data_IF_687680598531
#
_entry.id   IF_687680598531
#
_cell.length_a   1.000
_cell.length_b   1.000
_cell.length_c   1.000
_cell.angle_alpha   90.00
_cell.angle_beta   90.00
_cell.angle_gamma   90.00
#
_symmetry.space_group_name_H-M   'P 1'
#
loop_
_entity.id
_entity.type
_entity.pdbx_description
1 polymer ?
#
# COMPACT_ATOMS: atom_id res chain seq x y z
N UNK A 1 24.84 -38.57 -8.81
CA UNK A 1 24.75 -39.42 -10.21
C UNK A 1 23.87 -38.49 -11.19
N UNK A 2 24.42 -38.43 -12.47
CA UNK A 2 25.63 -38.73 -13.01
C UNK A 2 26.42 -37.30 -13.55
N UNK A 3 27.85 -37.18 -13.17
CA UNK A 3 28.30 -36.33 -13.71
C UNK A 3 29.35 -37.01 -14.44
N UNK A 4 29.28 -36.53 -16.31
CA UNK A 4 30.38 -36.42 -17.12
C UNK A 4 31.37 -35.48 -17.39
N UNK A 5 32.67 -35.86 -17.18
CA UNK A 5 33.71 -34.82 -17.25
C UNK A 5 34.48 -35.48 -18.40
N UNK A 6 34.71 -35.26 -19.65
CA UNK A 6 35.77 -35.65 -20.75
C UNK A 6 36.52 -34.77 -20.23
N UNK A 7 37.59 -35.57 -19.88
CA UNK A 7 39.19 -35.45 -19.50
C UNK A 7 39.89 -36.20 -20.61
N UNK A 8 40.53 -35.01 -21.49
CA UNK A 8 41.78 -35.94 -22.43
C UNK A 8 42.78 -35.95 -21.89
N UNK A 9 43.89 -36.39 -21.78
CA UNK A 9 45.24 -36.63 -21.29
C UNK A 9 46.53 -35.34 -21.49
N UNK A 10 47.17 -34.98 -20.33
CA UNK A 10 48.04 -33.94 -20.12
C UNK A 10 49.28 -34.87 -21.00
N UNK A 11 49.92 -33.93 -21.31
CA UNK A 11 51.46 -34.19 -21.23
C UNK A 11 52.11 -32.98 -21.88
N UNK A 12 53.02 -32.91 -20.59
CA UNK A 12 53.94 -30.74 -21.33
C UNK A 12 54.70 -31.39 -22.23
N UNK A 13 55.39 -29.89 -22.62
CA UNK A 13 56.48 -29.41 -22.85
C UNK A 13 56.22 -27.75 -23.43
N UNK A 14 56.48 -26.78 -21.86
CA UNK A 14 56.94 -25.68 -22.76
C UNK A 14 57.86 -24.65 -23.69
N UNK A 15 58.26 -24.19 -25.01
CA UNK A 15 58.81 -23.60 -25.50
C UNK A 15 58.23 -22.81 -26.80
N UNK A 16 58.52 -21.37 -26.14
CA UNK A 16 58.23 -20.11 -27.36
C UNK A 16 59.36 -20.14 -28.39
N UNK A 17 58.86 -19.96 -29.51
CA UNK A 17 59.51 -19.27 -30.59
C UNK A 17 59.27 -20.10 -32.46
N UNK A 18 59.38 -18.74 -33.01
CA UNK A 18 58.87 -19.21 -34.28
C UNK A 18 58.09 -19.82 -35.29
N UNK A 19 57.35 -19.27 -35.71
CA UNK A 19 56.93 -18.99 -37.35
C UNK A 19 56.71 -20.45 -37.88
N UNK A 20 55.86 -21.45 -37.45
CA UNK A 20 54.90 -22.19 -38.24
C UNK A 20 53.63 -22.10 -37.70
N UNK A 21 52.41 -22.67 -38.47
CA UNK A 21 51.30 -22.47 -38.05
C UNK A 21 51.11 -22.84 -37.06
N UNK A 22 50.44 -22.07 -35.77
CA UNK A 22 50.29 -22.47 -34.26
C UNK A 22 49.31 -23.44 -34.59
N UNK A 23 49.30 -24.94 -33.84
CA UNK A 23 48.55 -25.97 -33.99
C UNK A 23 47.11 -25.51 -33.60
N UNK A 24 46.37 -25.74 -34.53
CA UNK A 24 45.20 -25.65 -34.39
C UNK A 24 44.02 -26.10 -33.13
N UNK A 25 44.73 -27.10 -32.62
CA UNK A 25 44.52 -27.36 -31.11
C UNK A 25 44.88 -26.55 -29.99
N UNK A 26 46.26 -25.73 -30.33
CA UNK A 26 46.55 -25.03 -28.99
C UNK A 26 45.68 -23.80 -29.06
N UNK A 27 44.94 -23.20 -30.68
CA UNK A 27 44.51 -22.11 -30.77
C UNK A 27 42.86 -22.15 -29.85
N UNK A 28 42.47 -23.44 -30.54
CA UNK A 28 40.78 -23.83 -29.72
C UNK A 28 41.16 -24.23 -27.76
N UNK A 29 42.58 -24.67 -27.66
CA UNK A 29 42.37 -24.93 -26.23
C UNK A 29 42.36 -23.29 -25.82
N UNK A 30 43.28 -22.33 -26.26
CA UNK A 30 43.01 -20.82 -25.70
C UNK A 30 41.89 -19.73 -26.14
N UNK A 31 40.96 -20.36 -27.22
CA UNK A 31 40.14 -20.05 -26.99
C UNK A 31 38.96 -20.60 -26.11
N UNK A 32 38.93 -21.57 -25.75
CA UNK A 32 38.17 -22.25 -24.34
C UNK A 32 38.46 -21.91 -23.50
N UNK A 33 39.84 -21.36 -22.85
CA UNK A 33 40.14 -21.09 -21.87
C UNK A 33 39.09 -19.17 -21.62
N UNK A 34 39.77 -18.91 -22.74
CA UNK A 34 39.30 -17.60 -23.05
C UNK A 34 37.85 -17.48 -22.67
N UNK A 35 37.10 -18.11 -23.39
CA UNK A 35 35.54 -18.23 -22.93
C UNK A 35 35.01 -18.56 -21.76
N UNK A 36 36.03 -19.53 -20.95
CA UNK A 36 35.96 -19.88 -19.42
C UNK A 36 36.44 -18.48 -18.44
N UNK A 37 36.82 -17.94 -18.79
CA UNK A 37 37.54 -16.45 -18.20
C UNK A 37 36.19 -15.47 -18.93
N UNK A 38 35.22 -15.59 -19.59
CA UNK A 38 34.41 -14.64 -20.64
C UNK A 38 35.10 -13.40 -21.20
N UNK A 39 36.33 -13.92 -21.70
CA UNK A 39 36.90 -12.80 -22.32
C UNK A 39 36.64 -13.50 -23.89
N UNK A 40 35.68 -13.17 -24.17
CA UNK A 40 34.50 -13.15 -25.76
C UNK A 40 35.36 -12.44 -26.63
N UNK A 41 35.93 -10.81 -25.99
CA UNK A 41 36.58 -10.61 -27.70
C UNK A 41 37.88 -11.13 -27.97
N UNK A 42 38.25 -11.57 -26.88
CA UNK A 42 39.99 -11.82 -27.31
C UNK A 42 40.11 -13.08 -28.47
N UNK A 43 39.22 -14.40 -27.73
CA UNK A 43 38.79 -15.19 -27.95
C UNK A 43 38.12 -15.21 -29.56
N UNK A 44 36.94 -14.45 -29.80
CA UNK A 44 36.97 -13.87 -30.85
C UNK A 44 37.60 -13.29 -32.05
N UNK A 45 38.70 -12.35 -31.36
CA UNK A 45 39.90 -12.12 -32.42
C UNK A 45 40.70 -13.04 -32.88
N UNK A 46 41.00 -14.14 -32.24
CA UNK A 46 41.55 -15.00 -32.22
C UNK A 46 40.84 -15.99 -33.35
N UNK A 47 39.77 -15.99 -33.28
CA UNK A 47 39.09 -16.95 -34.44
C UNK A 47 38.88 -16.09 -35.46
N UNK A 48 38.73 -15.09 -35.56
CA UNK A 48 38.35 -13.72 -37.00
C UNK A 48 40.51 -14.80 -37.87
N UNK A 49 41.37 -13.81 -36.35
CA UNK A 49 42.66 -14.31 -37.24
C UNK A 49 43.19 -15.70 -38.23
N UNK A 50 42.91 -16.84 -37.31
CA UNK A 50 42.76 -18.11 -37.76
C UNK A 50 41.43 -18.48 -38.92
N UNK A 51 40.91 -18.06 -39.11
CA UNK A 51 39.66 -17.87 -40.19
C UNK A 51 40.46 -16.81 -41.76
N UNK A 52 40.77 -16.10 -41.28
CA UNK A 52 41.52 -15.39 -42.25
C UNK A 52 42.59 -16.40 -43.09
N UNK A 53 43.60 -17.02 -41.82
CA UNK A 53 44.49 -17.73 -42.01
C UNK A 53 44.32 -18.66 -43.03
N UNK A 54 43.13 -19.71 -42.19
CA UNK A 54 42.64 -20.75 -43.39
C UNK A 54 41.12 -20.74 -42.95
N UNK A 55 40.60 -20.65 -44.51
CA UNK A 55 39.43 -20.28 -44.59
C UNK A 55 38.68 -21.30 -44.59
N UNK A 56 39.34 -22.51 -44.64
CA UNK A 56 38.84 -23.77 -44.57
C UNK A 56 38.47 -24.73 -43.48
N UNK A 57 38.59 -24.16 -41.89
CA UNK A 57 38.97 -23.99 -40.93
C UNK A 57 37.95 -24.21 -40.61
N UNK A 58 36.78 -25.56 -40.47
CA UNK A 58 35.87 -25.41 -40.00
C UNK A 58 35.38 -25.47 -38.68
N UNK A 59 36.15 -26.09 -37.45
CA UNK A 59 36.02 -26.11 -36.09
C UNK A 59 36.28 -24.35 -36.06
N UNK A 60 36.94 -23.14 -36.48
CA UNK A 60 36.95 -21.83 -36.37
C UNK A 60 35.59 -21.46 -36.61
N UNK A 61 34.68 -21.65 -37.45
CA UNK A 61 33.57 -21.32 -37.28
C UNK A 61 32.48 -21.62 -36.34
N UNK A 62 32.30 -23.24 -36.25
CA UNK A 62 31.63 -23.61 -35.14
C UNK A 62 31.84 -22.85 -33.79
N UNK A 63 33.50 -22.91 -33.26
CA UNK A 63 33.65 -22.14 -32.13
C UNK A 63 33.10 -20.35 -32.04
N UNK A 64 33.03 -19.75 -33.46
CA UNK A 64 33.11 -18.14 -33.46
C UNK A 64 31.63 -18.26 -33.46
N UNK A 65 31.10 -19.22 -33.79
CA UNK A 65 29.14 -19.28 -33.84
C UNK A 65 28.58 -19.26 -32.54
N UNK A 66 29.39 -20.38 -31.58
CA UNK A 66 29.12 -20.73 -30.42
C UNK A 66 29.14 -19.40 -29.75
N UNK A 67 30.63 -18.54 -29.50
CA UNK A 67 30.55 -17.31 -28.71
C UNK A 67 29.92 -16.29 -28.93
N UNK A 68 29.32 -16.08 -30.19
CA UNK A 68 28.02 -15.00 -30.96
C UNK A 68 27.10 -15.41 -30.65
N UNK A 69 26.60 -16.78 -30.79
CA UNK A 69 25.16 -17.42 -29.74
C UNK A 69 25.14 -16.59 -28.68
N UNK A 70 25.97 -17.03 -27.89
CA UNK A 70 26.68 -16.81 -25.94
C UNK A 70 25.99 -14.96 -26.12
N UNK A 71 26.66 -14.21 -27.22
CA UNK A 71 26.36 -12.65 -26.44
C UNK A 71 25.11 -12.49 -27.56
N UNK A 72 24.47 -12.90 -28.15
CA UNK A 72 23.22 -12.82 -28.60
C UNK A 72 23.49 -11.95 -29.92
N UNK A 73 24.76 -12.44 -30.40
CA UNK A 73 24.79 -12.12 -32.02
C UNK A 73 24.44 -12.69 -33.08
N UNK A 74 23.02 -12.83 -33.01
CA UNK A 74 22.39 -14.02 -33.79
C UNK A 74 22.67 -14.27 -35.10
N UNK A 75 22.52 -13.40 -35.60
CA UNK A 75 22.87 -12.94 -38.06
C UNK A 75 24.20 -13.00 -37.87
N UNK A 76 25.47 -12.87 -37.15
CA UNK A 76 26.75 -13.02 -37.26
C UNK A 76 27.13 -14.44 -36.98
N UNK A 77 26.42 -15.07 -35.99
CA UNK A 77 26.66 -16.79 -35.20
C UNK A 77 25.94 -17.52 -36.45
N UNK A 78 24.50 -16.85 -36.80
CA UNK A 78 23.92 -18.13 -38.23
C UNK A 78 25.03 -17.99 -39.48
N UNK A 79 25.45 -17.07 -39.72
CA UNK A 79 26.46 -16.88 -40.90
C UNK A 79 27.71 -18.14 -40.64
N UNK A 80 28.02 -17.92 -39.45
CA UNK A 80 28.86 -18.86 -38.87
C UNK A 80 28.76 -20.03 -39.00
N UNK A 81 27.78 -20.84 -38.43
CA UNK A 81 26.72 -21.70 -38.41
C UNK A 81 26.64 -22.63 -39.72
N UNK A 82 25.94 -21.59 -40.46
CA UNK A 82 26.06 -21.83 -41.97
C UNK A 82 27.30 -22.54 -43.00
N UNK A 83 28.12 -21.76 -42.55
CA UNK A 83 29.66 -21.86 -43.12
C UNK A 83 29.87 -23.15 -42.85
N UNK A 84 30.60 -23.06 -41.42
CA UNK A 84 30.48 -24.24 -40.67
C UNK A 84 29.38 -25.78 -41.38
N UNK A 85 28.19 -25.65 -41.78
CA UNK A 85 27.71 -26.43 -42.01
C UNK A 85 28.25 -27.02 -44.16
N UNK A 86 28.12 -25.82 -44.71
CA UNK A 86 28.81 -26.25 -45.73
C UNK A 86 30.41 -26.30 -45.96
N UNK A 87 31.16 -26.36 -45.03
CA UNK A 87 32.35 -27.34 -44.61
C UNK A 87 32.16 -28.75 -44.18
N UNK A 88 31.17 -28.96 -43.26
CA UNK A 88 30.42 -30.19 -42.91
C UNK A 88 29.26 -30.46 -43.22
N UNK A 89 28.61 -30.93 -44.19
CA UNK A 89 27.09 -31.28 -44.32
C UNK A 89 27.04 -32.77 -43.79
N UNK A 90 25.39 -32.21 -43.17
CA UNK A 90 25.31 -33.21 -42.42
C UNK A 90 25.54 -33.13 -40.51
N UNK A 91 26.44 -32.68 -40.25
CA UNK A 91 27.09 -32.54 -38.70
C UNK A 91 25.52 -32.17 -37.71
N UNK A 92 25.29 -33.20 -37.44
CA UNK A 92 24.19 -33.10 -36.64
C UNK A 92 24.42 -32.31 -35.29
N UNK A 93 25.73 -32.01 -34.70
CA UNK A 93 25.74 -30.70 -33.47
C UNK A 93 25.93 -29.23 -34.07
N UNK A 94 26.32 -29.11 -35.39
CA UNK A 94 26.13 -28.47 -35.98
C UNK A 94 24.65 -27.51 -36.40
N UNK A 95 23.99 -28.61 -36.88
CA UNK A 95 22.30 -28.68 -37.21
C UNK A 95 21.38 -28.37 -35.91
N UNK A 96 21.86 -29.03 -34.48
CA UNK A 96 21.36 -28.64 -33.33
C UNK A 96 21.42 -27.55 -32.75
N UNK A 97 23.14 -27.15 -32.72
CA UNK A 97 23.43 -25.36 -32.22
C UNK A 97 22.61 -24.05 -33.23
N UNK A 98 22.32 -24.50 -34.37
CA UNK A 98 21.81 -23.83 -35.33
C UNK A 98 20.55 -23.46 -34.81
N UNK A 99 19.59 -24.86 -34.63
CA UNK A 99 18.42 -24.79 -34.12
C UNK A 99 18.07 -23.89 -32.78
N UNK A 100 19.03 -24.38 -31.76
CA UNK A 100 19.18 -23.41 -30.69
C UNK A 100 19.56 -21.88 -30.83
N UNK A 101 20.10 -21.67 -31.70
CA UNK A 101 20.34 -20.35 -32.01
C UNK A 101 19.00 -19.48 -32.46
N UNK A 102 18.27 -20.22 -33.39
CA UNK A 102 17.30 -19.36 -33.96
C UNK A 102 15.83 -19.77 -33.04
N UNK A 103 15.81 -20.87 -32.07
CA UNK A 103 14.73 -21.03 -30.56
C UNK A 103 15.35 -19.67 -29.92
N UNK A 104 15.99 -19.12 -29.76
CA UNK A 104 17.19 -18.19 -28.52
C UNK A 104 16.45 -16.65 -29.45
N UNK A 105 17.13 -16.80 -30.70
CA UNK A 105 16.52 -15.24 -31.75
C UNK A 105 15.30 -15.09 -31.09
N UNK A 106 14.26 -16.00 -31.66
CA UNK A 106 12.93 -15.82 -31.75
C UNK A 106 11.84 -15.59 -30.65
N UNK A 107 12.89 -16.76 -29.28
CA UNK A 107 12.15 -16.10 -28.23
C UNK A 107 12.71 -15.06 -27.48
N UNK A 108 14.05 -14.36 -27.88
CA UNK A 108 14.24 -12.92 -27.51
C UNK A 108 13.39 -11.90 -28.19
N UNK A 109 12.99 -12.07 -29.21
CA UNK A 109 12.17 -11.14 -30.46
C UNK A 109 10.79 -11.36 -29.81
N UNK A 110 10.20 -12.26 -29.25
CA UNK A 110 9.13 -12.57 -28.42
C UNK A 110 8.98 -11.98 -26.96
N UNK A 111 10.22 -11.99 -26.64
CA UNK A 111 10.19 -11.00 -24.99
C UNK A 111 10.41 -10.20 -25.44
N UNK A 112 10.50 -9.33 -26.50
CA UNK A 112 10.39 -7.94 -26.18
C UNK A 112 8.87 -7.51 -26.97
N UNK A 113 8.39 -8.55 -27.45
CA UNK A 113 7.20 -8.09 -27.86
C UNK A 113 6.11 -8.12 -26.91
N UNK A 114 6.25 -8.96 -25.71
CA UNK A 114 6.04 -9.81 -24.65
C UNK A 114 6.28 -8.13 -23.49
N UNK A 115 7.26 -7.50 -23.84
CA UNK A 115 7.70 -6.63 -22.99
C UNK A 115 6.30 -4.86 -23.11
N UNK A 116 6.16 -4.91 -24.48
CA UNK A 116 5.53 -3.78 -25.06
C UNK A 116 4.25 -4.33 -24.96
N UNK A 117 3.86 -5.47 -24.99
CA UNK A 117 2.25 -5.51 -24.57
C UNK A 117 2.02 -5.84 -23.13
N UNK A 118 2.95 -5.69 -22.22
CA UNK A 118 2.65 -5.53 -20.70
C UNK A 118 2.39 -6.61 -20.01
N UNK A 119 2.79 -8.19 -20.71
CA UNK A 119 2.70 -9.66 -20.27
C UNK A 119 4.18 -9.65 -19.68
N UNK A 120 4.21 -9.49 -18.62
CA UNK A 120 5.81 -9.14 -18.14
C UNK A 120 6.35 -10.97 -17.28
N UNK A 121 5.20 -11.45 -17.09
CA UNK A 121 5.51 -12.62 -16.55
C UNK A 121 6.05 -13.89 -17.74
N UNK A 122 5.43 -14.08 -18.49
CA UNK A 122 5.69 -14.51 -20.03
C UNK A 122 7.00 -13.70 -20.58
N UNK A 123 7.05 -12.86 -20.80
CA UNK A 123 8.50 -12.18 -20.96
C UNK A 123 9.33 -12.92 -20.36
N UNK A 124 9.24 -13.10 -19.01
CA UNK A 124 10.39 -13.61 -18.09
C UNK A 124 10.23 -14.88 -18.53
N UNK A 125 9.45 -15.44 -18.07
CA UNK A 125 9.81 -16.97 -18.86
C UNK A 125 10.24 -17.58 -19.82
N UNK A 126 10.34 -16.50 -21.04
CA UNK A 126 11.21 -16.57 -22.37
C UNK A 126 12.64 -16.70 -22.25
N UNK A 127 12.52 -15.36 -21.34
CA UNK A 127 13.96 -14.92 -21.13
C UNK A 127 14.71 -15.82 -20.55
N UNK A 128 14.05 -16.72 -19.28
CA UNK A 128 14.65 -17.24 -18.36
C UNK A 128 15.18 -19.14 -18.90
N UNK A 129 13.79 -19.08 -19.44
CA UNK A 129 13.93 -20.98 -19.46
C UNK A 129 14.37 -21.22 -20.98
N UNK A 130 14.90 -20.26 -22.22
CA UNK A 130 15.20 -20.40 -23.45
C UNK A 130 16.46 -19.50 -23.90
N UNK A 131 15.72 -18.00 -23.87
CA UNK A 131 17.05 -17.17 -24.08
C UNK A 131 18.62 -17.48 -23.58
N UNK A 132 17.89 -17.00 -21.90
CA UNK A 132 19.87 -17.14 -20.76
C UNK A 132 19.90 -18.54 -20.65
N UNK A 133 19.29 -19.81 -21.44
CA UNK A 133 19.83 -20.84 -20.94
C UNK A 133 20.91 -21.17 -22.39
N UNK A 134 20.36 -20.99 -23.62
CA UNK A 134 21.06 -20.42 -24.78
C UNK A 134 22.13 -19.91 -25.05
N UNK A 135 21.96 -18.64 -24.20
CA UNK A 135 22.85 -17.43 -24.35
C UNK A 135 22.96 -16.61 -23.04
N UNK A 136 23.84 -17.39 -22.17
CA UNK A 136 24.20 -16.81 -21.08
C UNK A 136 24.65 -15.61 -21.10
N UNK A 137 25.46 -15.28 -21.32
CA UNK A 137 26.06 -13.79 -22.08
C UNK A 137 25.61 -12.71 -22.20
N UNK A 138 24.15 -13.13 -22.90
CA UNK A 138 23.20 -11.87 -23.69
C UNK A 138 22.52 -10.52 -22.96
N UNK A 139 23.91 -9.43 -23.10
CA UNK A 139 23.76 -8.25 -22.48
C UNK A 139 22.32 -7.68 -22.34
N UNK A 140 21.68 -7.76 -23.96
CA UNK A 140 20.32 -7.13 -23.87
C UNK A 140 19.23 -8.20 -23.02
N UNK A 141 19.48 -9.51 -22.95
CA UNK A 141 18.78 -10.32 -22.21
C UNK A 141 18.27 -9.85 -21.09
N UNK A 142 19.77 -10.22 -20.26
CA UNK A 142 20.05 -9.30 -19.03
C UNK A 142 19.05 -8.46 -18.53
N UNK A 143 19.53 -7.36 -19.42
CA UNK A 143 18.60 -5.64 -19.15
C UNK A 143 16.96 -6.10 -19.66
N UNK A 144 16.48 -6.15 -20.59
CA UNK A 144 15.57 -6.71 -20.65
C UNK A 144 14.62 -7.31 -19.33
N UNK A 145 15.10 -8.32 -19.25
CA UNK A 145 14.47 -9.10 -18.08
C UNK A 145 14.57 -7.94 -16.84
N UNK A 146 15.56 -7.30 -16.42
CA UNK A 146 15.53 -6.15 -15.51
C UNK A 146 14.40 -5.21 -15.72
N UNK A 147 14.24 -5.00 -16.68
CA UNK A 147 12.90 -3.87 -17.55
C UNK A 147 11.79 -4.45 -17.12
N UNK A 148 11.63 -5.84 -17.34
CA UNK A 148 10.12 -6.74 -17.12
C UNK A 148 10.04 -6.61 -15.83
N UNK A 149 11.37 -7.12 -14.95
CA UNK A 149 11.31 -7.30 -13.09
C UNK A 149 10.52 -5.63 -12.79
N UNK A 150 11.45 -4.84 -13.07
CA UNK A 150 10.82 -3.67 -12.40
C UNK A 150 8.90 -2.94 -13.20
N UNK A 151 8.74 -3.50 -14.12
CA UNK A 151 7.31 -3.39 -15.00
C UNK A 151 6.71 -4.01 -13.96
N UNK A 152 7.12 -5.16 -13.56
CA UNK A 152 6.14 -6.24 -12.54
C UNK A 152 6.04 -5.87 -11.34
N UNK A 153 6.93 -4.80 -10.49
CA UNK A 153 7.02 -4.30 -9.40
C UNK A 153 7.92 -5.13 -8.61
N UNK A 154 8.83 -6.02 -9.37
CA UNK A 154 9.47 -6.96 -8.68
C UNK A 154 11.02 -6.04 -7.97
N UNK A 155 11.47 -5.35 -7.27
CA UNK A 155 12.41 -4.45 -7.25
C UNK A 155 13.26 -4.95 -6.60
N UNK A 156 13.21 -5.60 -5.70
CA UNK A 156 14.64 -6.80 -4.73
C UNK A 156 15.18 -7.56 -6.47
N UNK A 157 14.51 -8.28 -7.05
CA UNK A 157 14.85 -8.90 -8.08
C UNK A 157 15.74 -7.94 -9.23
N UNK A 158 15.33 -6.61 -9.37
CA UNK A 158 15.58 -6.10 -10.41
C UNK A 158 16.89 -5.37 -9.72
N UNK A 159 17.15 -5.10 -8.69
CA UNK A 159 18.35 -5.24 -7.43
C UNK A 159 19.36 -5.80 -7.86
N UNK A 160 18.98 -7.20 -7.52
CA UNK A 160 19.86 -8.76 -8.08
C UNK A 160 20.52 -8.71 -9.22
N UNK A 161 19.66 -8.66 -10.33
CA UNK A 161 19.54 -8.87 -11.56
C UNK A 161 21.16 -7.62 -12.23
N UNK A 162 20.61 -6.35 -11.92
CA UNK A 162 21.17 -5.48 -12.35
C UNK A 162 22.61 -5.46 -11.19
N UNK A 163 23.04 -6.11 -10.13
CA UNK A 163 24.02 -6.37 -9.66
C UNK A 163 24.87 -6.98 -10.22
N UNK A 164 24.44 -8.20 -10.91
CA UNK A 164 25.22 -9.17 -11.89
C UNK A 164 25.54 -8.27 -13.31
N UNK A 165 25.01 -7.79 -13.72
CA UNK A 165 25.09 -6.83 -14.69
C UNK A 165 26.65 -5.85 -14.43
N UNK A 166 26.33 -4.70 -13.11
CA UNK A 166 27.19 -4.06 -12.92
C UNK A 166 28.63 -4.81 -12.38
N UNK A 167 29.07 -6.15 -12.13
CA UNK A 167 29.93 -6.95 -11.62
C UNK A 167 30.39 -7.17 -12.67
N UNK A 168 30.11 -7.57 -14.08
CA UNK A 168 30.32 -7.45 -15.97
C UNK A 168 31.08 -6.61 -16.19
N UNK A 169 29.92 -5.17 -15.62
CA UNK A 169 30.55 -3.96 -16.46
C UNK A 169 29.81 -2.77 -15.71
N UNK A 170 30.44 -2.08 -14.68
CA UNK A 170 30.33 -0.96 -13.89
C UNK A 170 30.10 0.11 -13.99
N UNK A 171 30.34 0.53 -15.56
CA UNK A 171 29.77 1.65 -16.03
C UNK A 171 28.61 1.57 -16.75
N UNK A 172 27.95 0.37 -16.66
CA UNK A 172 27.01 0.23 -17.84
C UNK A 172 25.59 0.70 -17.14
N UNK A 173 24.84 2.30 -18.14
CA UNK A 173 24.39 3.27 -17.81
C UNK A 173 22.69 2.33 -17.51
N UNK A 174 22.25 1.67 -18.59
CA UNK A 174 20.90 1.62 -18.10
C UNK A 174 20.36 0.10 -17.03
N UNK A 175 21.95 -0.25 -16.42
CA UNK A 175 21.53 -1.01 -14.73
C UNK A 175 21.99 -0.50 -14.14
N UNK A 176 22.23 1.14 -14.22
CA UNK A 176 22.58 2.19 -13.03
C UNK A 176 21.35 2.50 -12.80
N UNK A 177 20.44 2.66 -14.01
CA UNK A 177 18.98 3.45 -14.05
C UNK A 177 18.34 2.53 -13.75
N UNK A 178 18.16 1.35 -14.03
CA UNK A 178 17.34 0.41 -13.61
C UNK A 178 17.14 -0.01 -11.65
N UNK A 179 18.55 -0.24 -11.50
CA UNK A 179 19.44 0.22 -10.24
C UNK A 179 18.20 0.84 -9.13
N UNK A 180 18.66 2.05 -9.49
CA UNK A 180 18.63 3.02 -9.41
C UNK A 180 17.05 2.95 -9.23
N UNK A 181 16.07 3.14 -10.33
CA UNK A 181 14.52 2.54 -9.99
C UNK A 181 14.13 1.91 -9.11
N UNK A 182 14.68 1.11 -8.74
CA UNK A 182 14.21 0.29 -7.99
C UNK A 182 14.33 0.27 -6.43
N UNK A 183 16.05 0.93 -6.47
CA UNK A 183 15.76 1.38 -4.82
C UNK A 183 14.86 2.75 -4.65
N UNK A 184 14.61 3.74 -5.56
CA UNK A 184 13.55 4.93 -5.66
C UNK A 184 12.22 4.44 -5.15
N UNK A 185 11.66 3.31 -5.79
CA UNK A 185 10.51 2.54 -5.57
C UNK A 185 10.65 2.26 -4.22
N UNK A 186 11.32 1.64 -3.55
CA UNK A 186 12.16 0.78 -2.22
C UNK A 186 12.22 1.90 -0.98
N UNK A 187 12.15 3.19 -1.58
CA UNK A 187 12.07 4.48 -0.58
C UNK A 187 13.57 4.52 -0.13
N UNK A 188 14.21 3.92 -0.68
CA UNK A 188 15.78 3.89 -0.54
C UNK A 188 16.57 4.54 -1.33
N UNK A 189 15.99 6.09 -1.13
CA UNK A 189 16.15 7.61 -1.96
C UNK A 189 17.43 7.62 -2.20
N UNK A 190 18.52 7.51 -0.61
CA UNK A 190 19.91 7.88 -1.10
C UNK A 190 20.77 6.88 -1.72
N UNK A 191 20.34 5.85 -1.75
CA UNK A 191 21.03 4.62 -2.58
C UNK A 191 20.81 5.06 -4.12
N UNK A 192 19.39 4.85 -4.73
CA UNK A 192 19.05 5.97 -6.08
C UNK A 192 19.67 7.09 -6.51
N UNK A 193 19.62 7.92 -5.39
CA UNK A 193 20.38 9.19 -6.03
C UNK A 193 22.32 8.89 -6.23
N UNK A 194 22.83 8.22 -5.51
CA UNK A 194 23.97 7.83 -5.62
C UNK A 194 24.17 7.01 -7.32
N UNK A 195 23.26 5.97 -7.60
CA UNK A 195 23.49 5.52 -8.63
C UNK A 195 23.38 6.43 -9.58
N UNK A 196 21.84 6.85 -10.16
CA UNK A 196 21.60 8.11 -11.31
C UNK A 196 22.91 9.22 -10.83
N UNK A 197 23.51 9.32 -10.34
CA UNK A 197 24.77 10.75 -10.08
C UNK A 197 26.02 9.48 -10.67
N UNK A 198 25.76 8.35 -10.40
CA UNK A 198 27.40 7.72 -10.66
C UNK A 198 26.87 7.29 -12.35
N UNK A 199 25.53 7.23 -12.62
CA UNK A 199 25.24 7.59 -14.72
C UNK A 199 25.47 8.83 -14.97
N UNK A 200 25.19 9.91 -14.01
CA UNK A 200 25.23 11.15 -14.93
C UNK A 200 26.93 11.49 -15.24
N UNK A 201 27.74 11.20 -14.07
CA UNK A 201 29.33 11.32 -14.03
C UNK A 201 29.85 10.73 -15.52
N UNK A 202 29.10 9.51 -16.04
CA UNK A 202 29.57 8.83 -17.26
C UNK A 202 28.78 9.22 -18.40
N UNK A 203 27.67 9.99 -18.28
CA UNK A 203 27.00 10.10 -19.47
C UNK A 203 25.97 11.34 -18.75
N UNK A 204 26.55 13.08 -18.69
CA UNK A 204 25.79 13.64 -18.13
C UNK A 204 24.82 14.07 -19.20
N UNK A 205 24.48 14.03 -20.46
CA UNK A 205 23.47 14.01 -21.03
C UNK A 205 22.56 12.74 -21.47
N UNK A 206 22.22 11.81 -20.47
CA UNK A 206 21.66 10.86 -20.51
C UNK A 206 20.46 11.11 -20.28
N UNK A 207 19.12 11.31 -21.14
CA UNK A 207 17.88 11.83 -20.72
C UNK A 207 17.34 11.29 -19.55
N UNK A 208 17.57 9.64 -19.44
CA UNK A 208 16.25 9.13 -18.84
C UNK A 208 16.90 9.02 -17.38
N UNK A 209 18.13 9.29 -17.08
CA UNK A 209 19.02 9.36 -15.59
C UNK A 209 18.58 10.45 -14.91
N UNK A 210 18.71 11.85 -16.42
CA UNK A 210 18.37 13.45 -15.95
C UNK A 210 17.07 13.17 -15.50
N UNK A 211 15.84 12.85 -16.02
CA UNK A 211 14.93 12.40 -15.50
C UNK A 211 14.45 12.19 -14.55
N UNK A 212 14.83 10.94 -14.19
CA UNK A 212 14.90 10.44 -12.76
C UNK A 212 15.78 10.80 -12.02
N UNK A 213 16.56 11.42 -11.73
CA UNK A 213 17.60 12.22 -10.91
C UNK A 213 16.26 13.49 -10.33
N UNK A 214 16.59 14.39 -11.73
CA UNK A 214 15.49 15.51 -11.24
C UNK A 214 13.97 14.96 -10.41
N UNK A 215 13.24 14.28 -11.27
CA UNK A 215 12.31 13.35 -10.38
C UNK A 215 12.32 13.11 -9.19
N UNK A 216 13.32 12.45 -8.47
CA UNK A 216 13.54 12.14 -7.13
C UNK A 216 13.67 13.12 -6.29
N UNK A 217 14.34 14.38 -6.83
CA UNK A 217 15.13 15.87 -6.28
C UNK A 217 13.70 16.41 -6.23
N UNK A 218 13.01 16.52 -7.35
CA UNK A 218 11.97 17.46 -6.85
C UNK A 218 10.67 16.89 -5.71
N UNK A 219 10.17 15.37 -6.04
CA UNK A 219 9.62 14.51 -4.41
C UNK A 219 10.37 14.74 -3.39
N UNK A 220 11.64 15.36 -3.32
CA UNK A 220 12.15 14.90 -1.84
C UNK A 220 11.81 16.81 -1.46
N UNK A 221 12.27 17.56 -2.29
CA UNK A 221 11.88 18.99 -2.25
C UNK A 221 10.48 19.06 -2.30
N UNK A 222 9.42 18.83 -2.35
CA UNK A 222 8.13 19.04 -2.03
C UNK A 222 7.98 18.08 -0.91
N UNK A 223 7.92 17.38 -0.66
CA UNK A 223 8.19 16.59 0.70
C UNK A 223 8.87 17.41 1.74
N UNK A 224 10.01 17.67 1.60
CA UNK A 224 10.07 18.85 2.65
C UNK A 224 9.64 20.03 2.79
N UNK A 225 9.59 20.85 1.72
CA UNK A 225 8.77 22.17 1.78
C UNK A 225 7.19 21.79 2.50
N UNK A 226 6.06 20.61 2.41
CA UNK A 226 5.49 20.36 2.94
C UNK A 226 5.63 20.14 4.49
N UNK A 227 6.38 19.65 5.19
CA UNK A 227 6.84 19.14 6.11
C UNK A 227 7.62 20.42 7.42
N UNK A 228 7.99 21.28 6.44
CA UNK A 228 8.87 22.60 6.83
C UNK A 228 7.46 23.32 7.04
N UNK A 229 6.53 23.39 5.90
CA UNK A 229 4.86 24.50 6.19
C UNK A 229 4.61 23.59 7.60
N UNK A 230 4.41 22.45 8.17
CA UNK A 230 3.93 21.64 8.97
C UNK A 230 4.37 22.60 10.22
N UNK A 231 5.80 22.43 9.94
CA UNK A 231 6.24 23.26 11.20
C UNK A 231 6.17 24.79 11.35
N UNK A 232 6.10 25.34 10.42
CA UNK A 232 5.74 26.65 10.75
C UNK A 232 3.89 27.04 10.83
N UNK A 233 3.26 25.81 10.98
CA UNK A 233 2.44 26.33 11.79
C UNK A 233 1.10 26.67 10.19
N UNK A 234 1.60 26.79 8.86
CA UNK A 234 1.26 26.91 7.95
C UNK A 234 0.44 26.22 6.97
N UNK A 235 -0.83 25.17 7.89
CA UNK A 235 -0.83 23.95 7.43
C UNK A 235 -1.50 23.68 6.50
N UNK A 236 -2.61 25.16 5.87
CA UNK A 236 -3.33 25.05 4.27
C UNK A 236 -2.37 25.23 3.29
N UNK A 237 -0.97 25.68 3.86
CA UNK A 237 0.15 25.54 2.36
C UNK A 237 0.78 24.12 2.34
N UNK A 238 0.65 23.52 3.85
CA UNK A 238 1.34 22.13 3.71
C UNK A 238 0.29 21.10 2.89
N UNK A 239 -1.34 21.04 3.29
CA UNK A 239 -1.62 20.39 2.90
C UNK A 239 -1.70 20.40 0.99
N UNK A 240 -1.52 22.07 0.16
CA UNK A 240 -1.37 22.00 -0.63
C UNK A 240 0.14 21.15 -1.43
N UNK A 241 1.43 21.27 -0.21
CA UNK A 241 2.64 20.73 -0.90
C UNK A 241 2.34 19.09 -0.39
N UNK A 242 2.04 18.34 0.34
CA UNK A 242 1.43 17.22 0.22
C UNK A 242 0.53 16.70 -0.81
N UNK A 243 -0.29 16.91 -1.30
CA UNK A 243 -1.03 16.53 -2.63
C UNK A 243 -0.30 17.32 -3.73
N UNK A 244 0.84 18.16 -3.78
CA UNK A 244 1.45 18.32 -5.27
C UNK A 244 2.33 17.42 -4.90
N UNK A 245 2.68 17.12 -3.79
CA UNK A 245 3.97 15.33 -3.65
C UNK A 245 3.54 14.60 -4.05
N UNK A 246 2.26 14.27 -3.98
CA UNK A 246 1.31 12.68 -3.76
C UNK A 246 1.06 12.51 -5.83
N UNK A 247 1.03 13.90 -6.13
CA UNK A 247 1.18 14.45 -7.92
C UNK A 247 2.37 13.98 -8.45
N UNK A 248 3.15 14.36 -8.13
CA UNK A 248 4.53 13.95 -8.72
C UNK A 248 4.58 12.46 -9.34
N UNK A 249 4.41 10.87 -8.19
CA UNK A 249 4.61 9.81 -8.70
C UNK A 249 3.32 9.26 -7.36
N UNK A 250 2.49 8.51 -8.40
CA UNK A 250 1.12 7.88 -7.86
C UNK A 250 1.79 6.59 -7.49
N UNK A 251 2.42 6.04 -7.87
CA UNK A 251 2.76 4.98 -8.26
C UNK A 251 3.84 4.30 -6.82
N UNK A 252 4.52 5.07 -6.48
CA UNK A 252 5.65 5.31 -5.32
C UNK A 252 5.42 5.17 -3.68
N UNK A 253 4.48 3.86 -3.92
CA UNK A 253 3.99 3.48 -2.39
C UNK A 253 4.48 3.42 -1.31
N UNK A 254 6.02 3.24 -1.14
CA UNK A 254 6.56 3.20 0.16
C UNK A 254 6.41 4.39 0.26
N UNK A 255 6.56 6.01 -0.40
CA UNK A 255 7.04 6.44 0.00
C UNK A 255 5.58 7.68 0.64
N UNK A 256 4.43 7.61 -0.78
CA UNK A 256 3.21 7.76 -0.57
C UNK A 256 3.03 7.37 0.82
N UNK A 257 2.94 5.91 1.77
CA UNK A 257 2.42 6.25 3.00
C UNK A 257 2.87 7.40 3.76
N UNK A 258 4.34 7.77 3.74
CA UNK A 258 4.52 8.91 4.64
C UNK A 258 3.61 10.03 4.26
N UNK A 259 3.64 10.66 2.93
CA UNK A 259 2.81 11.74 2.20
C UNK A 259 1.52 11.79 2.95
N UNK A 260 0.77 10.08 2.95
CA UNK A 260 -0.68 10.24 2.72
C UNK A 260 -1.09 10.52 4.68
N UNK A 261 0.20 9.98 5.24
CA UNK A 261 0.07 10.32 6.76
C UNK A 261 0.06 11.12 7.39
N UNK A 262 1.01 12.05 6.52
CA UNK A 262 1.65 13.67 6.97
C UNK A 262 0.18 14.61 6.28
N UNK A 263 -0.30 14.39 5.10
CA UNK A 263 -1.50 14.97 4.62
C UNK A 263 -3.06 14.71 5.66
N UNK A 264 -3.03 13.34 6.09
CA UNK A 264 -4.11 12.94 7.15
C UNK A 264 -3.58 13.82 8.53
N UNK A 265 -2.75 14.19 8.88
CA UNK A 265 -2.13 14.19 10.35
C UNK A 265 -2.50 16.25 10.11
N UNK A 266 -2.28 16.60 8.72
CA UNK A 266 -2.50 18.22 8.65
C UNK A 266 -3.92 18.59 8.62
N UNK A 267 -4.59 17.64 8.21
CA UNK A 267 -6.25 18.00 7.45
C UNK A 267 -7.04 17.27 9.15
N UNK A 268 -6.53 16.84 10.37
CA UNK A 268 -7.10 16.66 11.59
C UNK A 268 -7.15 17.57 12.18
N UNK A 269 -5.56 18.26 11.97
CA UNK A 269 -5.64 19.61 12.89
C UNK A 269 -6.46 20.64 12.25
N UNK A 270 -6.70 20.14 11.20
CA UNK A 270 -7.50 21.56 10.17
C UNK A 270 -8.82 21.69 10.65
N UNK A 271 -9.41 20.39 11.17
CA UNK A 271 -10.81 20.02 11.62
C UNK A 271 -11.65 19.34 10.56
N UNK A 272 -10.95 18.77 9.25
CA UNK A 272 -11.17 18.27 8.00
C UNK A 272 -11.28 17.02 7.82
N UNK A 273 -11.87 16.66 8.81
CA UNK A 273 -12.41 15.07 9.23
C UNK A 273 -12.95 14.21 8.04
N UNK A 274 -13.49 14.58 7.05
CA UNK A 274 -13.89 14.27 5.91
C UNK A 274 -12.51 13.34 4.99
N UNK A 275 -11.90 14.80 4.40
CA UNK A 275 -10.60 14.93 3.76
C UNK A 275 -9.23 14.08 4.89
N UNK A 276 -9.42 14.07 5.88
CA UNK A 276 -8.53 13.12 6.90
C UNK A 276 -8.72 11.66 6.86
N UNK A 277 -10.11 11.57 6.70
CA UNK A 277 -10.24 9.58 6.73
C UNK A 277 -10.03 9.22 5.70
N UNK A 278 -10.19 10.04 4.60
CA UNK A 278 -9.64 9.78 3.15
C UNK A 278 -7.92 9.37 2.95
N UNK A 279 -7.31 10.57 3.05
CA UNK A 279 -5.92 10.62 3.05
C UNK A 279 -5.33 9.17 3.81
N UNK A 280 -6.01 9.01 5.29
CA UNK A 280 -5.44 8.20 6.12
C UNK A 280 -5.91 6.85 5.75
N UNK A 281 -7.12 6.10 5.29
CA UNK A 281 -7.38 5.26 4.65
C UNK A 281 -6.40 5.35 3.59
N UNK A 282 -6.09 5.69 2.50
CA UNK A 282 -5.00 5.35 1.37
C UNK A 282 -3.79 5.23 2.30
N UNK A 283 -3.31 5.54 3.76
CA UNK A 283 -1.87 5.36 3.90
C UNK A 283 -2.51 3.57 4.66
N UNK A 284 -3.43 3.93 5.05
CA UNK A 284 -3.61 2.11 5.91
C UNK A 284 -3.90 1.12 4.63
N UNK A 285 -4.26 1.46 3.23
CA UNK A 285 -4.46 0.73 1.66
C UNK A 285 -3.43 0.38 1.75
N UNK A 286 -2.05 0.90 1.86
CA UNK A 286 -0.71 0.49 1.39
C UNK A 286 -0.20 -0.17 3.25
N UNK A 287 -0.31 0.24 3.96
CA UNK A 287 0.38 0.00 5.25
C UNK A 287 -0.99 -0.42 6.06
N UNK A 288 -1.70 -1.58 6.45
CA UNK A 288 -2.79 -1.71 7.49
C UNK A 288 -2.95 -1.74 8.79
N UNK A 289 -1.16 -2.06 9.18
CA UNK A 289 -0.92 -2.32 10.04
C UNK A 289 -0.26 -0.69 10.85
N UNK A 290 -0.15 0.22 9.90
CA UNK A 290 0.31 1.61 10.49
C UNK A 290 -0.67 2.47 11.77
N UNK A 291 0.16 2.07 12.73
CA UNK A 291 -0.46 2.49 13.96
C UNK A 291 -0.86 3.84 13.74
N UNK A 292 -0.09 4.51 13.82
CA UNK A 292 -0.13 5.90 14.14
C UNK A 292 -1.14 6.85 12.82
N UNK A 293 -1.18 6.15 11.67
CA UNK A 293 -2.76 5.80 10.76
C UNK A 293 -3.98 5.97 11.20
N UNK A 294 -4.13 4.29 12.32
CA UNK A 294 -5.21 3.90 12.69
C UNK A 294 -5.37 5.34 14.04
N UNK A 295 -4.72 5.89 14.78
CA UNK A 295 -5.10 6.88 15.66
C UNK A 295 -5.22 7.43 14.87
N UNK A 296 -5.10 8.16 14.13
CA UNK A 296 -5.11 9.59 13.23
C UNK A 296 -6.67 9.63 12.42
N UNK A 297 -6.91 8.16 11.71
CA UNK A 297 -7.91 8.25 11.18
C UNK A 297 -9.51 8.21 12.27
N UNK A 298 -9.22 7.70 13.52
CA UNK A 298 -9.75 7.27 14.33
C UNK A 298 -10.19 9.17 14.81
N UNK A 299 -9.56 10.03 15.00
CA UNK A 299 -9.42 11.29 15.26
C UNK A 299 -10.62 11.93 14.18
N UNK A 300 -10.20 11.63 13.20
CA UNK A 300 -10.87 11.86 11.84
C UNK A 300 -12.19 11.94 12.19
N UNK A 301 -12.35 10.45 12.09
CA UNK A 301 -13.79 10.02 12.27
C UNK A 301 -14.76 10.44 13.64
N UNK A 302 -14.01 11.03 14.97
CA UNK A 302 -14.55 11.67 15.93
C UNK A 302 -15.00 12.93 15.28
N UNK A 303 -14.03 13.82 14.14
CA UNK A 303 -14.69 15.11 13.34
C UNK A 303 -15.56 14.57 12.63
N UNK A 304 -16.18 13.60 12.22
CA UNK A 304 -16.98 13.36 11.60
C UNK A 304 -17.94 12.57 12.31
N UNK A 305 -18.29 12.32 13.24
CA UNK A 305 -19.41 11.95 14.25
C UNK A 305 -19.42 10.32 13.79
N UNK A 306 -18.76 9.89 13.04
CA UNK A 306 -18.34 8.40 13.35
C UNK A 306 -17.72 7.73 14.41
N UNK A 307 -18.92 7.61 15.47
CA UNK A 307 -17.89 7.14 16.57
C UNK A 307 -18.06 5.82 16.81
N UNK A 308 -18.45 4.65 16.08
CA UNK A 308 -18.14 3.07 16.02
C UNK A 308 -17.08 3.07 15.23
N UNK A 309 -16.89 4.01 13.82
CA UNK A 309 -15.66 3.94 13.33
C UNK A 309 -14.51 4.06 13.91
N UNK A 310 -14.47 5.80 15.17
CA UNK A 310 -13.76 6.24 15.55
C UNK A 310 -13.09 5.00 16.50
N UNK A 311 -14.16 4.59 17.63
CA UNK A 311 -13.91 3.26 18.52
C UNK A 311 -12.98 2.27 17.83
N UNK A 312 -13.52 1.74 17.01
CA UNK A 312 -12.97 0.51 15.97
C UNK A 312 -11.58 1.10 15.72
N UNK A 313 -10.90 1.68 14.98
CA UNK A 313 -9.56 2.46 15.00
C UNK A 313 -8.64 2.83 16.41
N UNK A 314 -9.31 3.15 16.95
CA UNK A 314 -8.71 3.20 18.35
C UNK A 314 -8.12 2.22 18.89
N UNK A 315 -9.03 1.33 19.34
CA UNK A 315 -9.12 -0.22 20.37
C UNK A 315 -7.67 -0.59 19.05
N UNK A 316 -8.12 -0.63 18.02
CA UNK A 316 -7.14 -1.80 17.08
C UNK A 316 -5.58 -1.32 17.80
N UNK A 317 -5.39 0.41 17.51
CA UNK A 317 -4.27 0.94 18.11
C UNK A 317 -3.94 0.84 19.21
N UNK A 318 -5.06 0.83 20.83
CA UNK A 318 -4.49 0.26 21.43
C UNK A 318 -4.16 -0.78 21.59
N UNK A 319 -4.33 -1.88 21.18
CA UNK A 319 -3.99 -3.12 21.06
C UNK A 319 -2.72 -3.68 20.90
N UNK A 320 -2.29 -2.91 19.84
CA UNK A 320 -0.73 -2.94 19.30
C UNK A 320 -0.03 -2.25 20.20
N UNK A 321 -0.46 -0.65 20.99
CA UNK A 321 0.54 -0.22 21.61
C UNK A 321 -0.44 0.04 23.31
N UNK A 322 -0.42 -1.23 23.82
CA UNK A 322 -1.30 -1.13 25.00
C UNK A 322 -0.47 -0.30 26.05
N UNK A 323 0.51 0.44 26.18
CA UNK A 323 1.13 1.26 27.25
C UNK A 323 0.93 2.73 26.47
N UNK A 324 0.23 2.96 25.71
CA UNK A 324 0.66 4.77 24.86
C UNK A 324 -0.98 5.02 25.86
N UNK A 325 -0.53 5.93 26.81
CA UNK A 325 -1.42 6.96 27.68
C UNK A 325 -2.62 8.01 26.46
N UNK A 326 -2.08 8.59 25.55
CA UNK A 326 -2.60 9.05 24.56
C UNK A 326 -3.62 8.30 23.29
N UNK A 327 -2.85 6.99 23.10
CA UNK A 327 -4.27 6.39 22.28
C UNK A 327 -5.24 5.50 23.57
N UNK A 328 -4.54 5.21 24.60
CA UNK A 328 -6.29 5.15 25.74
C UNK A 328 -6.58 6.43 25.89
N UNK A 329 -6.50 7.52 25.77
CA UNK A 329 -7.11 8.50 26.27
C UNK A 329 -7.88 8.61 24.90
N UNK A 330 -7.85 8.85 24.20
CA UNK A 330 -8.12 9.22 22.66
C UNK A 330 -9.51 7.59 22.60
N UNK A 331 -9.26 6.83 22.60
CA UNK A 331 -10.19 6.37 23.03
C UNK A 331 -11.04 6.06 24.14
N UNK A 332 -10.72 6.57 25.34
CA UNK A 332 -11.74 6.43 26.05
C UNK A 332 -12.37 7.51 25.67
N UNK A 333 -12.05 9.13 25.66
CA UNK A 333 -12.75 10.06 24.87
C UNK A 333 -13.92 9.55 23.57
N UNK A 334 -13.20 8.45 22.70
CA UNK A 334 -14.22 7.60 21.29
C UNK A 334 -15.57 6.94 22.25
N UNK A 335 -15.11 6.52 23.04
CA UNK A 335 -16.24 5.32 24.21
C UNK A 335 -17.23 6.07 24.38
N UNK A 336 -16.62 7.23 25.16
CA UNK A 336 -17.97 7.93 25.89
C UNK A 336 -18.70 8.72 24.87
N UNK A 337 -17.79 9.06 23.83
CA UNK A 337 -18.53 9.86 22.92
C UNK A 337 -20.12 9.00 22.23
N UNK A 338 -19.61 7.73 21.53
CA UNK A 338 -20.16 6.33 21.31
C UNK A 338 -20.96 6.06 22.31
N UNK A 339 -21.33 6.12 23.46
CA UNK A 339 -21.90 6.14 24.66
C UNK A 339 -22.87 6.70 24.03
N UNK A 340 -22.72 8.33 24.61
CA UNK A 340 -23.26 9.28 24.77
C UNK A 340 -24.43 9.75 23.15
N UNK A 341 -23.77 8.90 22.09
CA UNK A 341 -24.52 9.24 20.50
C UNK A 341 -25.53 8.04 21.06
N UNK A 342 -25.58 6.48 21.51
CA UNK A 342 -26.63 5.62 21.71
C UNK A 342 -27.51 6.07 22.92
N UNK A 343 -27.31 7.04 23.87
CA UNK A 343 -28.03 7.29 24.64
C UNK A 343 -29.58 7.96 24.66
N UNK A 344 -30.60 7.60 25.15
CA UNK A 344 -32.18 8.17 24.79
C UNK A 344 -31.68 10.04 24.97
N UNK A 345 -32.41 10.63 24.22
CA UNK A 345 -32.61 12.18 24.62
C UNK A 345 -33.91 12.53 25.30
N UNK A 346 -33.48 12.43 26.63
CA UNK A 346 -34.92 12.59 27.22
C UNK A 346 -35.70 13.94 27.13
N UNK A 347 -35.04 15.33 26.85
CA UNK A 347 -35.30 16.32 26.51
C UNK A 347 -35.96 16.19 25.09
N UNK A 348 -35.74 15.78 23.70
CA UNK A 348 -36.48 14.93 23.06
C UNK A 348 -37.64 14.32 23.35
N UNK A 349 -37.35 13.55 24.02
CA UNK A 349 -38.67 13.18 24.37
C UNK A 349 -39.79 14.02 24.87
N UNK A 350 -39.56 14.33 25.62
CA UNK A 350 -40.15 15.74 26.05
C UNK A 350 -41.38 16.91 25.39
N UNK A 351 -40.09 16.85 24.14
CA UNK A 351 -40.03 18.38 23.50
C UNK A 351 -39.44 19.66 23.78
N UNK A 352 -38.77 19.69 24.55
CA UNK A 352 -37.96 20.54 25.27
C UNK A 352 -36.85 20.83 25.19
N UNK A 353 -36.39 22.01 25.36
CA UNK A 353 -34.88 22.03 24.74
C UNK A 353 -34.40 22.13 25.94
N UNK A 354 -32.94 21.80 25.67
CA UNK A 354 -31.73 21.81 27.07
C UNK A 354 -31.63 22.64 27.60
N UNK A 355 -32.03 23.92 27.67
CA UNK A 355 -31.99 24.87 28.41
C UNK A 355 -33.50 25.59 28.99
N UNK A 356 -34.43 24.67 28.82
CA UNK A 356 -36.16 24.68 29.69
C UNK A 356 -35.73 24.36 31.01
N UNK A 357 -36.38 25.78 31.86
CA UNK A 357 -36.46 25.48 33.28
C UNK A 357 -36.92 24.10 33.70
N UNK A 358 -37.21 24.24 35.09
CA UNK A 358 -37.75 22.80 35.42
C UNK A 358 -39.45 23.09 35.74
N UNK A 359 -39.76 24.42 35.55
CA UNK A 359 -40.96 24.79 35.11
C UNK A 359 -41.79 24.11 34.18
N UNK A 360 -40.97 24.60 32.91
CA UNK A 360 -41.33 24.21 31.34
C UNK A 360 -41.34 23.04 31.31
N UNK A 361 -40.45 22.26 31.83
CA UNK A 361 -39.81 20.42 31.69
C UNK A 361 -41.42 19.85 32.60
N UNK A 362 -41.76 20.15 33.50
CA UNK A 362 -43.08 19.95 34.44
C UNK A 362 -44.21 20.13 33.58
N UNK A 363 -44.26 21.24 33.26
CA UNK A 363 -45.33 21.58 31.85
C UNK A 363 -45.80 20.25 30.84
N UNK A 364 -44.62 20.26 30.18
CA UNK A 364 -44.37 19.44 29.22
C UNK A 364 -44.70 18.21 29.76
N UNK A 365 -44.37 17.56 30.92
CA UNK A 365 -44.33 16.50 30.95
C UNK A 365 -46.21 16.32 31.70
N UNK A 366 -46.41 17.15 32.20
CA UNK A 366 -48.20 17.04 32.28
C UNK A 366 -48.56 16.78 31.16
N UNK A 367 -48.61 17.69 29.88
CA UNK A 367 -49.42 17.43 28.57
C UNK A 367 -49.35 16.45 28.53
N UNK A 368 -48.00 15.48 28.08
CA UNK A 368 -47.67 14.73 27.16
C UNK A 368 -48.40 13.76 28.14
N UNK A 369 -48.10 13.88 29.19
CA UNK A 369 -48.86 12.39 30.60
C UNK A 369 -50.53 12.33 30.21
N UNK A 370 -51.33 13.17 30.16
CA UNK A 370 -52.78 13.92 29.64
C UNK A 370 -52.66 13.32 28.05
N UNK A 371 -51.73 12.99 27.32
CA UNK A 371 -52.14 13.17 26.12
C UNK A 371 -51.74 11.72 25.78
N UNK A 372 -50.99 11.18 26.54
CA UNK A 372 -50.79 9.41 26.49
C UNK A 372 -51.13 8.43 27.56
N UNK A 373 -52.12 9.37 28.15
CA UNK A 373 -52.43 8.06 29.35
C UNK A 373 -53.73 6.85 28.93
N UNK A 374 -53.85 5.94 29.30
CA UNK A 374 -53.86 4.41 28.46
C UNK A 374 -55.58 4.48 28.73
N UNK A 375 -56.56 5.49 29.31
CA UNK A 375 -57.63 5.36 29.55
C UNK A 375 -57.96 6.45 28.35
N UNK A 376 -56.95 7.39 27.72
CA UNK A 376 -58.04 8.12 26.65
C UNK A 376 -57.55 7.51 25.72
N UNK A 377 -56.62 6.36 25.56
CA UNK A 377 -55.98 5.77 24.42
C UNK A 377 -56.37 4.41 24.22
N UNK A 378 -57.31 3.91 24.37
CA UNK A 378 -58.37 2.58 24.60
C UNK A 378 -58.01 1.89 23.47
N UNK A 379 -58.06 2.28 22.34
CA UNK A 379 -57.68 1.57 21.03
C UNK A 379 -56.71 1.37 20.61
N UNK A 380 -55.27 2.45 21.52
CA UNK A 380 -54.43 2.23 21.12
C UNK A 380 -53.29 2.27 22.41
N UNK A 381 -53.75 1.47 23.75
CA UNK A 381 -53.32 1.00 24.89
C UNK A 381 -51.96 0.76 24.70
N UNK A 382 -51.24 -0.14 24.16
CA UNK A 382 -49.90 -0.65 24.31
C UNK A 382 -48.80 0.21 23.69
N UNK A 383 -48.99 1.24 22.86
CA UNK A 383 -48.31 2.14 22.53
C UNK A 383 -48.53 3.38 23.35
N UNK A 384 -49.78 3.62 24.01
CA UNK A 384 -50.03 4.82 24.75
C UNK A 384 -49.25 4.35 26.21
N UNK A 385 -49.33 3.23 26.68
CA UNK A 385 -48.52 2.53 28.03
C UNK A 385 -46.65 2.43 27.71
N UNK A 386 -46.50 2.42 26.20
CA UNK A 386 -45.09 2.69 25.97
C UNK A 386 -44.55 3.72 25.64
N UNK A 387 -45.29 4.81 24.87
CA UNK A 387 -45.30 6.23 25.32
C UNK A 387 -45.10 7.17 26.93
N UNK A 388 -46.31 6.79 27.56
CA UNK A 388 -46.36 7.16 28.52
C UNK A 388 -45.02 7.02 29.62
N UNK A 389 -44.50 5.55 29.82
CA UNK A 389 -43.40 4.97 30.20
C UNK A 389 -41.95 5.83 29.98
N UNK A 390 -41.90 6.16 28.36
CA UNK A 390 -40.75 7.07 28.30
C UNK A 390 -40.96 8.21 29.10
N UNK A 391 -41.72 9.38 28.61
CA UNK A 391 -42.35 10.19 28.97
C UNK A 391 -42.16 10.56 30.41
N UNK A 392 -42.37 9.48 31.45
CA UNK A 392 -42.33 9.15 32.81
C UNK A 392 -40.89 9.31 32.99
N UNK A 393 -39.71 8.29 32.42
CA UNK A 393 -38.64 8.27 32.92
C UNK A 393 -38.10 9.71 32.46
N UNK A 394 -38.39 9.98 31.44
CA UNK A 394 -37.54 11.10 31.00
C UNK A 394 -38.14 12.25 31.77
N UNK A 395 -38.97 12.57 32.80
CA UNK A 395 -39.49 13.53 33.75
C UNK A 395 -38.90 12.88 35.00
N UNK A 396 -38.67 11.75 35.13
CA UNK A 396 -37.74 11.33 36.23
C UNK A 396 -36.61 12.06 36.16
N UNK A 397 -35.94 11.88 35.21
CA UNK A 397 -34.63 12.25 34.99
C UNK A 397 -34.17 13.93 34.99
N UNK A 398 -35.29 14.48 34.11
CA UNK A 398 -34.69 15.91 33.74
C UNK A 398 -35.89 17.25 34.89
N UNK A 399 -36.54 16.58 35.81
CA UNK A 399 -37.25 16.93 37.00
C UNK A 399 -36.71 17.14 38.01
N UNK A 400 -35.61 16.63 37.90
CA UNK A 400 -34.54 16.53 39.09
C UNK A 400 -33.49 17.28 39.00
N UNK A 401 -32.95 18.84 39.62
CA UNK A 401 -31.64 19.16 39.05
C UNK A 401 -30.18 18.77 39.37
N UNK A 402 -30.55 17.50 40.31
CA UNK A 402 -29.27 16.84 39.94
C UNK A 402 -29.50 16.03 39.41
N UNK A 403 -30.08 14.87 39.11
CA UNK A 403 -30.48 13.88 38.23
C UNK A 403 -30.24 14.87 36.96
N UNK A 404 -30.71 15.81 36.41
CA UNK A 404 -30.55 16.51 35.09
C UNK A 404 -29.05 16.84 34.78
N UNK A 405 -28.58 17.36 35.61
CA UNK A 405 -27.26 17.73 35.93
C UNK A 405 -25.92 16.84 35.77
N UNK A 406 -26.40 15.29 36.21
CA UNK A 406 -25.61 13.94 35.94
C UNK A 406 -26.06 13.66 34.71
N UNK A 407 -27.03 13.49 33.90
CA UNK A 407 -27.35 13.41 32.73
C UNK A 407 -26.72 14.25 31.48
N UNK A 408 -26.72 15.80 31.86
CA UNK A 408 -26.33 16.77 31.06
C UNK A 408 -24.42 16.92 30.97
N UNK A 409 -23.91 16.23 32.28
CA UNK A 409 -22.63 16.01 32.02
C UNK A 409 -22.09 14.07 31.30
N UNK A 410 -23.17 13.70 30.92
CA UNK A 410 -22.65 12.16 30.34
C UNK A 410 -22.40 11.28 31.47
N UNK A 411 -23.07 11.38 32.90
CA UNK A 411 -22.98 10.41 33.30
C UNK A 411 -23.78 9.37 33.20
N UNK A 412 -23.13 8.16 33.95
CA UNK A 412 -24.16 7.06 33.89
C UNK A 412 -25.88 7.12 35.21
N UNK A 413 -26.74 7.38 34.63
CA UNK A 413 -27.57 7.21 35.65
C UNK A 413 -28.52 6.21 36.25
N UNK A 414 -28.07 5.11 35.10
CA UNK A 414 -28.39 3.51 35.39
C UNK A 414 -27.86 3.06 36.89
N UNK A 415 -26.84 3.60 37.09
CA UNK A 415 -26.11 3.34 38.41
C UNK A 415 -26.57 3.42 39.93
N UNK A 416 -27.80 4.82 39.59
CA UNK A 416 -28.84 5.12 40.39
C UNK A 416 -30.27 4.77 40.50
N UNK A 417 -30.10 3.22 40.13
CA UNK A 417 -31.86 2.55 40.88
C UNK A 417 -32.74 2.24 39.69
N UNK A 418 -32.01 2.77 38.36
CA UNK A 418 -32.54 1.25 37.09
C UNK A 418 -32.27 0.35 37.17
N UNK A 419 -31.81 -0.67 37.92
CA UNK A 419 -31.64 -1.91 38.22
C UNK A 419 -32.75 -2.52 38.22
N UNK A 420 -33.76 -3.00 37.29
CA UNK A 420 -34.11 -4.87 37.61
C UNK A 420 -35.52 -4.25 38.40
N UNK A 421 -35.99 -3.30 38.98
CA UNK A 421 -37.81 -3.30 38.99
C UNK A 421 -38.26 -2.58 37.99
N UNK A 422 -39.24 -3.50 37.09
CA UNK A 422 -39.55 -2.19 36.33
C UNK A 422 -40.85 -1.26 36.87
N UNK A 423 -40.25 0.37 36.56
CA UNK A 423 -41.47 1.10 37.04
C UNK A 423 -42.64 1.25 36.49
N UNK A 424 -43.74 0.33 37.04
CA UNK A 424 -44.54 -0.31 36.01
C UNK A 424 -45.66 0.64 37.13
N UNK A 425 -46.07 2.46 36.04
CA UNK A 425 -46.81 3.01 36.74
C UNK A 425 -48.24 3.22 36.91
N UNK A 426 -48.90 1.77 36.38
CA UNK A 426 -49.91 1.06 36.51
C UNK A 426 -50.45 -0.32 37.48
N UNK A 427 -49.02 -0.45 37.94
CA UNK A 427 -48.72 -1.51 38.78
C UNK A 427 -49.04 -1.35 40.15
N UNK A 428 -50.39 -2.03 40.44
CA UNK A 428 -50.56 -1.52 41.81
C UNK A 428 -49.77 -2.37 42.74
N UNK A 429 -48.91 -1.56 43.76
CA UNK A 429 -47.60 -2.22 44.70
C UNK A 429 -46.81 -1.37 45.33
N UNK A 430 -46.56 -0.39 45.93
CA UNK A 430 -46.07 0.35 46.76
C UNK A 430 -44.79 1.10 46.76
N UNK A 431 -44.86 1.90 45.45
CA UNK A 431 -43.78 3.10 45.35
C UNK A 431 -44.51 4.71 45.53
N UNK A 432 -43.98 5.95 45.98
CA UNK A 432 -44.71 6.85 46.43
C UNK A 432 -45.71 7.75 45.35
N UNK A 433 -46.61 7.29 46.27
CA UNK A 433 -48.47 8.18 45.18
C UNK A 433 -47.93 9.41 45.19
N UNK A 434 -47.95 9.69 43.80
CA UNK A 434 -48.13 11.31 43.55
C UNK A 434 -49.26 11.70 43.62
N UNK A 435 -49.88 11.94 44.72
CA UNK A 435 -51.35 12.79 44.39
C UNK A 435 -51.46 13.97 43.85
N UNK A 436 -52.18 14.12 42.65
CA UNK A 436 -52.57 14.98 41.82
C UNK A 436 -53.35 15.96 42.36
N UNK A 437 -53.47 16.90 43.56
CA UNK A 437 -54.25 17.70 43.33
C UNK A 437 -54.10 19.33 42.52
N UNK A 438 -55.22 19.24 41.94
CA UNK A 438 -55.34 20.21 41.18
C UNK A 438 -55.57 21.66 41.40
N UNK A 439 -55.03 22.40 42.22
CA UNK A 439 -54.95 23.59 42.91
C UNK A 439 -55.25 24.69 41.35
N UNK A 440 -56.63 24.99 41.40
CA UNK A 440 -56.54 26.38 39.89
C UNK A 440 -58.11 26.39 40.13
N UNK A 441 -59.09 27.04 41.17
CA UNK A 441 -60.25 27.43 41.18
C UNK A 441 -60.82 28.00 40.26
N UNK A 442 -61.74 27.98 39.50
CA UNK A 442 -62.56 28.70 38.62
C UNK A 442 -63.89 29.02 39.55
N UNK A 443 -64.25 30.43 39.59
CA UNK A 443 -65.12 31.23 40.40
C UNK A 443 -66.63 31.03 39.74
N UNK A 444 -67.71 30.41 39.81
CA UNK A 444 -68.97 30.60 39.81
C UNK A 444 -70.00 29.60 39.36
N UNK A 445 -70.57 29.42 40.08
CA UNK A 445 -72.19 29.53 39.69
C UNK A 445 -72.88 27.65 39.97
N UNK A 446 -73.56 27.34 40.72
CA UNK A 446 -74.71 26.17 40.46
C UNK A 446 -74.56 24.81 40.74
N UNK A 447 -74.58 24.34 41.49
CA UNK A 447 -75.11 23.53 41.97
C UNK A 447 -75.89 22.11 41.74
N UNK A 448 -75.46 20.87 41.96
CA UNK A 448 -76.35 20.10 42.21
C UNK A 448 -75.60 18.30 42.29
N UNK A 449 -75.88 17.20 43.08
CA UNK A 449 -76.09 15.80 42.48
C UNK A 449 -74.76 15.31 43.36
N UNK A 450 -74.26 15.05 44.11
CA UNK A 450 -73.39 13.87 43.95
C UNK A 450 -73.47 12.70 44.03
N UNK A 451 -72.47 12.13 43.26
CA UNK A 451 -72.52 10.69 43.67
C UNK A 451 -71.07 10.54 43.25
N UNK A 452 -70.92 9.65 44.79
CA UNK A 452 -69.37 8.81 45.30
C UNK A 452 -69.14 8.10 43.95
N UNK A 453 -68.02 8.05 43.98
CA UNK A 453 -67.29 6.46 43.62
C UNK A 453 -65.77 6.50 44.67
N UNK A 454 -65.96 5.44 45.29
CA UNK A 454 -64.52 5.44 45.81
C UNK A 454 -63.40 4.76 44.91
N UNK A 455 -62.51 5.10 45.45
CA UNK A 455 -61.31 4.62 44.92
C UNK A 455 -60.56 3.52 44.97
#
# INVERSE_FOLDING_TARGET
MHAFPVSLPLEFTLGCADGKPGNAAELFESVSQNIKVKRYSEALNDLNAAIETDPALSEAYFHRASILRQLCRYEESEKSYKKFLELKPGNSIGEKELSQLRQAQSALETAFSLFDSRDHTKGLEYLDKVVLVFSPACSKAKILKAKLLLAAKYYSSVISETGFILKEDENNLEALLLRGQAYYYLADHDVAQRHYQKGLRLDPEHSELKKAYFGLKNLLKKTKSAEDNVNKGKLRLAVEDYKGALALDPDHLAHNVHLHLGLCKVLVKLGRGKDASISCSEALNIDGELLEALVQRGEAKLLTEDWEGAVDDLKSAAQKSPQDMNIREALMRAEKALKMSKRKDWYKILGVSKTSSVAEIKRAYKKLALQWHPDKNVDNREEAEAQFREIAAAYEVLGDDEKRAKYDRGEDIEDMGMGGGGFNPFGGGGGQQFTFTFDGGFPGGFGGGGYGFNF
#
